data_IF_011462833347
#
_entry.id   IF_011462833347
#
_cell.length_a   1.000
_cell.length_b   1.000
_cell.length_c   1.000
_cell.angle_alpha   90.00
_cell.angle_beta   90.00
_cell.angle_gamma   90.00
#
_symmetry.space_group_name_H-M   'P 1'
#
loop_
_entity.id
_entity.type
_entity.pdbx_description
1 polymer ?
#
# COMPACT_ATOMS: atom_id res chain seq x y z
N UNK A 1 -5.66 -2.03 -14.59
CA UNK A 1 -5.84 -1.08 -13.41
C UNK A 1 -4.97 -0.59 -12.75
N UNK A 2 -4.50 0.03 -12.12
CA UNK A 2 -3.01 0.29 -11.23
C UNK A 2 -3.61 -0.32 -10.13
N UNK A 3 -2.95 -1.30 -9.29
CA UNK A 3 -2.78 -1.98 -7.78
C UNK A 3 -2.36 -0.87 -6.66
N UNK A 4 -3.57 -0.14 -6.34
CA UNK A 4 -3.44 1.10 -5.25
C UNK A 4 -3.41 0.46 -3.79
N UNK A 5 -3.24 -0.85 -3.65
CA UNK A 5 -3.32 -1.58 -2.50
C UNK A 5 -1.93 -2.62 -2.58
N UNK A 6 -1.95 -3.71 -1.75
CA UNK A 6 -0.80 -4.61 -1.68
C UNK A 6 -1.69 -5.83 -1.80
N UNK A 7 -1.27 -6.91 -2.78
CA UNK A 7 -2.18 -8.21 -2.62
C UNK A 7 -1.30 -8.78 -1.39
N UNK A 8 -1.99 -9.81 -0.85
CA UNK A 8 -1.91 -11.08 0.35
C UNK A 8 -2.35 -11.78 -0.50
N UNK A 9 -1.59 -12.79 -0.74
CA UNK A 9 -2.06 -14.20 -1.64
C UNK A 9 -1.42 -15.26 -0.60
N UNK A 10 -2.62 -15.93 0.06
CA UNK A 10 -3.13 -17.02 0.94
C UNK A 10 -2.91 -18.33 0.38
N UNK A 11 -1.81 -19.31 0.43
CA UNK A 11 -1.84 -20.64 0.04
C UNK A 11 -1.90 -21.34 0.97
N UNK A 12 -2.67 -21.96 0.90
CA UNK A 12 -3.50 -23.25 1.66
C UNK A 12 -3.89 -24.52 1.33
N UNK A 13 -3.73 -25.56 2.49
CA UNK A 13 -3.77 -26.86 2.16
C UNK A 13 -5.05 -27.25 1.90
N UNK A 14 -6.18 -26.41 2.62
CA UNK A 14 -7.89 -26.53 2.48
C UNK A 14 -8.50 -25.70 1.16
N UNK A 15 -9.98 -26.55 0.56
CA UNK A 15 -10.49 -25.73 -0.43
C UNK A 15 -11.11 -24.51 0.28
N UNK A 16 -11.43 -24.40 1.37
CA UNK A 16 -12.02 -23.19 2.26
C UNK A 16 -10.47 -22.40 2.97
N UNK A 17 -10.90 -21.42 2.93
CA UNK A 17 -9.96 -19.92 3.92
C UNK A 17 -10.95 -20.27 4.87
N UNK A 18 -9.75 -20.33 6.03
CA UNK A 18 -10.04 -20.19 7.29
C UNK A 18 -10.77 -18.97 7.90
N UNK A 19 -11.31 -18.88 8.55
CA UNK A 19 -12.03 -17.34 8.88
C UNK A 19 -10.47 -16.29 9.60
N UNK A 20 -9.59 -17.26 9.85
CA UNK A 20 -8.27 -16.01 10.13
C UNK A 20 -8.18 -15.21 9.22
N UNK A 21 -8.22 -15.68 7.86
CA UNK A 21 -7.76 -14.65 6.73
C UNK A 21 -8.93 -14.14 6.56
N UNK A 22 -10.08 -14.45 6.61
CA UNK A 22 -11.59 -13.43 6.48
C UNK A 22 -11.96 -12.08 7.32
N UNK A 23 -11.19 -12.02 8.39
CA UNK A 23 -11.24 -11.18 9.06
C UNK A 23 -10.21 -10.81 8.93
N UNK A 24 -8.68 -11.01 8.63
CA UNK A 24 -7.72 -10.10 7.98
C UNK A 24 -7.90 -9.52 6.88
N UNK A 25 -8.82 -10.02 6.32
CA UNK A 25 -9.25 -9.22 4.94
C UNK A 25 -10.00 -8.41 5.38
N UNK A 26 -11.23 -8.36 5.79
CA UNK A 26 -12.04 -7.36 6.24
C UNK A 26 -11.47 -6.35 6.89
N UNK A 27 -10.34 -6.28 7.92
CA UNK A 27 -9.46 -5.25 8.50
C UNK A 27 -8.92 -4.89 7.34
N UNK A 28 -8.37 -5.15 6.87
CA UNK A 28 -6.98 -4.87 5.69
C UNK A 28 -7.64 -4.39 4.56
N UNK A 29 -9.36 -4.09 4.51
CA UNK A 29 -9.99 -4.25 2.99
C UNK A 29 -9.05 -2.91 2.32
N UNK A 30 -9.30 -1.71 3.10
CA UNK A 30 -8.76 -0.76 2.44
C UNK A 30 -7.14 -0.19 2.21
N UNK A 31 -5.97 -1.49 2.50
CA UNK A 31 -5.25 -1.27 2.48
C UNK A 31 -4.72 -2.47 1.37
N UNK A 32 -5.19 -3.57 1.02
CA UNK A 32 -4.91 -4.90 0.76
C UNK A 32 -6.30 -5.73 -0.23
N UNK A 33 -5.88 -5.91 -1.01
CA UNK A 33 -6.75 -6.89 -1.52
C UNK A 33 -6.32 -8.49 -1.20
N UNK A 34 -7.12 -9.15 -0.66
CA UNK A 34 -6.51 -10.83 -0.51
C UNK A 34 -7.20 -11.81 -1.97
N UNK A 35 -6.47 -12.81 -2.04
CA UNK A 35 -6.93 -14.08 -3.01
C UNK A 35 -6.23 -14.96 -2.04
N UNK A 36 -6.71 -16.09 -2.00
CA UNK A 36 -6.88 -17.43 -1.69
C UNK A 36 -6.79 -18.76 -2.47
N UNK A 37 -5.82 -19.59 -2.44
CA UNK A 37 -5.29 -20.59 -3.16
C UNK A 37 -4.96 -21.27 -2.71
N UNK A 38 -5.93 -22.94 -2.89
CA UNK A 38 -5.85 -24.24 -2.41
C UNK A 38 -4.86 -24.71 -3.00
N UNK A 39 -3.51 -25.18 -2.57
CA UNK A 39 -2.63 -25.87 -3.00
C UNK A 39 -2.77 -27.12 -3.10
N UNK A 40 -3.27 -27.96 -2.47
CA UNK A 40 -3.59 -29.58 -3.22
C UNK A 40 -4.47 -29.69 -4.21
N UNK A 41 -5.31 -28.31 -4.58
CA UNK A 41 -5.82 -28.32 -6.14
C UNK A 41 -4.69 -29.50 -6.73
N UNK A 42 -5.22 -30.03 -7.62
CA UNK A 42 -4.30 -30.92 -8.85
C UNK A 42 -4.18 -30.49 -10.26
N UNK A 43 -4.54 -28.93 -10.21
CA UNK A 43 -4.29 -28.27 -11.53
C UNK A 43 -2.61 -27.70 -11.75
N UNK A 44 -2.63 -27.64 -13.11
CA UNK A 44 -1.24 -27.80 -13.92
C UNK A 44 -0.88 -26.25 -13.49
N UNK A 45 -1.92 -25.24 -13.36
CA UNK A 45 -1.64 -23.91 -13.12
C UNK A 45 -0.96 -23.65 -11.56
N UNK A 46 -1.76 -24.48 -10.55
CA UNK A 46 -1.16 -24.57 -9.64
C UNK A 46 0.15 -25.06 -9.06
N UNK A 47 0.46 -26.20 -10.12
CA UNK A 47 1.52 -26.55 -9.67
C UNK A 47 2.92 -25.95 -10.57
N UNK A 48 2.69 -24.98 -11.22
CA UNK A 48 3.32 -23.96 -11.80
C UNK A 48 3.69 -22.82 -10.81
N UNK A 49 2.39 -21.90 -10.49
CA UNK A 49 2.31 -21.31 -9.65
C UNK A 49 3.49 -21.82 -8.03
N UNK A 50 3.37 -23.25 -7.65
CA UNK A 50 3.94 -23.16 -6.70
C UNK A 50 5.50 -23.58 -6.99
N UNK A 51 6.11 -23.76 -8.10
CA UNK A 51 7.16 -23.62 -8.55
C UNK A 51 7.82 -22.48 -8.79
N UNK A 52 7.47 -21.46 -9.59
CA UNK A 52 7.62 -20.17 -9.45
C UNK A 52 7.76 -19.47 -8.11
N UNK A 53 6.62 -19.68 -6.86
CA UNK A 53 7.07 -19.29 -5.76
C UNK A 53 7.85 -20.07 -5.12
N UNK A 54 8.36 -21.05 -5.25
CA UNK A 54 9.42 -21.89 -4.43
C UNK A 54 8.40 -22.57 -3.25
N UNK A 55 7.33 -23.23 -3.48
CA UNK A 55 6.79 -23.74 -2.58
C UNK A 55 6.48 -24.91 -2.33
N UNK A 56 7.52 -25.46 -1.48
CA UNK A 56 7.80 -26.88 -1.51
C UNK A 56 6.44 -27.81 -0.97
N UNK A 57 5.92 -27.46 0.09
CA UNK A 57 5.16 -28.37 1.16
C UNK A 57 3.57 -27.54 0.33
N UNK A 58 3.08 -28.83 0.29
CA UNK A 58 1.86 -28.98 -0.10
C UNK A 58 0.49 -28.84 1.14
N UNK A 59 1.27 -28.94 2.37
CA UNK A 59 0.25 -29.27 3.30
C UNK A 59 0.42 -27.78 4.12
N UNK A 60 1.36 -27.05 3.81
CA UNK A 60 1.46 -25.90 4.86
C UNK A 60 0.95 -24.83 4.28
N UNK A 61 0.68 -23.61 5.43
CA UNK A 61 0.47 -22.26 4.80
C UNK A 61 1.15 -21.53 4.41
N UNK A 62 1.07 -20.45 3.46
CA UNK A 62 1.86 -19.55 2.99
C UNK A 62 1.28 -18.39 2.87
N UNK A 63 1.86 -17.16 3.33
CA UNK A 63 0.93 -15.97 3.28
C UNK A 63 2.01 -14.99 2.94
N UNK A 64 2.32 -14.84 1.53
CA UNK A 64 2.90 -13.91 0.64
C UNK A 64 2.06 -12.49 0.33
N UNK A 65 3.02 -11.52 0.56
CA UNK A 65 2.78 -9.67 0.24
C UNK A 65 3.31 -9.40 -1.45
N UNK A 66 2.65 -8.95 -1.64
CA UNK A 66 3.42 -8.56 -3.45
C UNK A 66 2.99 -6.68 -3.06
N UNK A 67 3.88 -6.34 -3.62
CA UNK A 67 3.70 -4.58 -3.51
C UNK A 67 3.39 -4.08 -4.99
N UNK A 68 3.61 -2.75 -5.48
CA UNK A 68 3.57 -2.37 -6.58
C UNK A 68 4.28 -2.64 -7.55
N UNK A 69 4.99 -4.16 -7.47
CA UNK A 69 6.49 -4.14 -8.51
C UNK A 69 6.12 -6.01 -8.19
N UNK A 70 4.56 -6.78 -8.48
CA UNK A 70 4.47 -7.95 -8.40
C UNK A 70 5.38 -8.78 -9.19
N UNK A 71 6.34 -8.66 -10.46
CA UNK A 71 7.37 -9.34 -11.49
C UNK A 71 8.39 -9.74 -10.30
N UNK A 72 9.08 -8.53 -9.26
CA UNK A 72 10.12 -9.06 -8.82
C UNK A 72 9.94 -9.94 -6.90
N UNK A 73 8.61 -10.91 -7.50
CA UNK A 73 8.26 -11.67 -6.21
C UNK A 73 7.58 -11.01 -5.10
N UNK A 74 7.30 -11.98 -4.48
CA UNK A 74 6.91 -11.33 -2.83
C UNK A 74 7.65 -10.61 -2.04
N UNK A 75 7.19 -9.26 -1.53
CA UNK A 75 8.53 -8.59 -0.50
C UNK A 75 8.29 -9.05 0.47
N UNK A 76 7.08 -10.34 0.85
CA UNK A 76 6.70 -10.59 2.43
C UNK A 76 6.37 -11.91 2.44
N UNK A 77 6.79 -13.03 3.38
CA UNK A 77 6.82 -13.99 3.51
C UNK A 77 6.33 -15.05 4.65
N UNK A 78 5.25 -15.25 4.99
CA UNK A 78 5.56 -16.42 5.81
C UNK A 78 4.87 -17.64 5.36
N UNK A 79 5.07 -18.47 5.83
CA UNK A 79 5.47 -20.00 5.43
C UNK A 79 5.34 -21.35 7.12
N UNK A 80 4.43 -21.44 7.24
CA UNK A 80 4.05 -22.34 8.18
C UNK A 80 3.35 -24.09 8.03
N UNK A 81 4.69 -24.40 8.39
CA UNK A 81 4.16 -26.26 8.09
C UNK A 81 3.35 -26.84 9.74
N UNK A 82 2.65 -26.00 10.65
CA UNK A 82 2.45 -26.57 11.28
C UNK A 82 1.06 -25.53 11.67
N UNK A 83 -0.21 -25.71 11.64
CA UNK A 83 -1.18 -24.80 10.85
C UNK A 83 -1.67 -24.42 12.35
N UNK A 84 -1.49 -25.06 13.85
CA UNK A 84 -1.78 -24.15 14.59
C UNK A 84 -0.86 -23.00 15.26
N UNK A 85 0.08 -23.01 14.33
CA UNK A 85 0.94 -22.20 15.00
C UNK A 85 1.13 -20.79 13.99
N UNK A 86 -0.12 -20.85 13.06
CA UNK A 86 -0.11 -19.00 12.52
C UNK A 86 -1.51 -18.70 13.05
N UNK A 87 -0.70 -17.82 14.12
CA UNK A 87 -1.91 -17.05 14.84
C UNK A 87 -2.46 -15.58 14.22
N UNK A 88 -3.00 -15.32 14.95
CA UNK A 88 -3.89 -13.75 14.24
C UNK A 88 -2.98 -12.73 14.28
N UNK A 89 -1.71 -12.61 15.21
CA UNK A 89 -0.80 -11.74 15.70
C UNK A 89 0.22 -11.63 15.06
N UNK A 90 0.76 -12.85 14.22
CA UNK A 90 1.77 -13.11 13.31
C UNK A 90 1.08 -12.59 11.60
N UNK A 91 0.15 -12.80 11.32
CA UNK A 91 -0.70 -12.26 10.43
C UNK A 91 -0.76 -11.10 10.01
N UNK A 92 -1.30 -10.33 11.10
CA UNK A 92 -1.40 -8.70 11.48
C UNK A 92 0.05 -8.36 11.69
N UNK A 93 1.21 -8.57 12.15
CA UNK A 93 2.11 -8.00 12.11
C UNK A 93 2.91 -8.50 10.55
N UNK A 94 2.77 -9.60 10.04
CA UNK A 94 3.16 -9.02 8.32
C UNK A 94 2.80 -8.39 7.68
N UNK A 95 1.24 -8.13 7.91
CA UNK A 95 0.81 -7.02 6.86
C UNK A 95 1.05 -5.85 7.48
N UNK A 96 0.84 -5.38 8.79
CA UNK A 96 1.20 -4.30 8.88
C UNK A 96 2.48 -3.39 8.96
N UNK A 97 3.49 -4.22 8.79
CA UNK A 97 4.97 -4.29 8.40
C UNK A 97 5.00 -4.02 6.78
N UNK A 98 4.27 -4.34 6.01
CA UNK A 98 4.51 -4.39 4.21
C UNK A 98 3.29 -4.00 3.84
N UNK A 99 2.15 -3.15 4.42
CA UNK A 99 1.10 -2.71 4.36
C UNK A 99 1.18 -1.42 3.16
N UNK A 100 2.11 -0.80 3.26
CA UNK A 100 2.67 -0.04 2.67
C UNK A 100 3.35 0.20 1.25
N UNK A 101 2.69 0.93 0.05
CA UNK A 101 3.80 0.37 -1.21
C UNK A 101 4.17 2.04 -1.05
N UNK A 102 5.51 1.74 -2.35
CA UNK A 102 6.81 2.52 -2.32
C UNK A 102 5.93 4.10 -2.40
N UNK A 103 4.97 3.88 -3.43
CA UNK A 103 4.77 5.02 -3.68
C UNK A 103 2.90 4.81 -3.61
N UNK A 104 2.37 5.51 -2.12
CA UNK A 104 0.71 4.99 -2.53
C UNK A 104 0.25 5.97 -3.07
N UNK A 105 -1.08 6.19 -3.37
CA UNK A 105 -1.90 7.27 -4.15
C UNK A 105 -2.77 7.42 -2.82
N UNK A 106 -2.80 8.46 -2.67
CA UNK A 106 -4.15 9.31 -1.62
C UNK A 106 -5.48 8.60 -2.39
N UNK A 107 -6.61 8.85 -1.73
CA UNK A 107 -7.91 8.49 -2.00
C UNK A 107 -8.74 8.58 -1.21
N UNK A 108 -8.49 9.09 0.23
CA UNK A 108 -9.63 9.27 1.34
C UNK A 108 -8.64 10.47 1.97
N UNK A 109 -9.49 11.47 3.00
CA UNK A 109 -8.54 11.83 4.30
C UNK A 109 -8.02 10.93 5.34
N UNK A 110 -9.00 9.52 5.52
CA UNK A 110 -8.61 8.50 6.62
C UNK A 110 -7.14 7.89 6.07
N UNK A 111 -6.71 7.84 4.98
CA UNK A 111 -5.82 7.05 4.12
C UNK A 111 -4.53 7.83 4.18
N UNK A 112 -4.89 9.44 4.07
CA UNK A 112 -3.56 10.01 4.27
C UNK A 112 -3.34 10.66 5.87
N UNK A 113 -4.38 10.12 6.54
CA UNK A 113 -3.96 10.60 8.05
C UNK A 113 -3.46 9.53 8.93
N UNK A 114 -3.50 8.26 8.03
CA UNK A 114 -2.66 6.72 8.31
C UNK A 114 -1.19 7.00 7.73
N UNK A 115 -1.46 7.34 6.64
CA UNK A 115 0.19 7.70 5.87
C UNK A 115 1.09 8.43 6.76
N UNK A 116 0.59 9.76 6.93
CA UNK A 116 0.77 10.75 7.56
C UNK A 116 0.23 11.76 8.92
N UNK A 117 0.60 10.75 9.81
CA UNK A 117 -0.71 10.83 11.08
C UNK A 117 0.20 12.82 11.46
N UNK A 118 -0.77 13.38 11.98
CA UNK A 118 -0.34 14.82 12.64
C UNK A 118 -0.11 14.32 14.23
N UNK A 119 1.00 14.54 14.74
CA UNK A 119 0.97 14.23 16.08
C UNK A 119 1.91 15.86 16.98
N UNK A 120 1.41 16.10 17.75
CA UNK A 120 1.99 17.03 18.31
C UNK A 120 3.17 17.05 19.22
N UNK A 121 3.37 15.19 19.65
CA UNK A 121 4.49 15.13 20.91
C UNK A 121 5.55 14.46 19.59
N UNK A 122 5.47 14.33 18.10
CA UNK A 122 6.48 13.55 17.94
C UNK A 122 7.33 14.57 16.50
N UNK A 123 8.43 15.34 16.57
CA UNK A 123 8.82 16.03 15.79
C UNK A 123 8.98 15.46 13.88
N UNK A 124 7.99 16.46 13.60
CA UNK A 124 8.28 16.67 11.77
C UNK A 124 8.31 15.20 11.04
N UNK A 125 7.20 13.87 10.79
CA UNK A 125 7.02 13.58 9.62
C UNK A 125 6.62 14.37 8.89
N UNK A 126 7.13 14.44 7.34
CA UNK A 126 6.86 15.42 5.94
C UNK A 126 6.07 14.23 5.47
N UNK A 127 5.18 14.60 4.60
CA UNK A 127 4.39 14.15 3.71
C UNK A 127 4.85 14.95 2.23
N UNK A 128 5.66 14.92 1.26
CA UNK A 128 5.73 15.02 -0.08
C UNK A 128 4.68 14.51 -1.22
N UNK A 129 3.63 14.97 -1.30
CA UNK A 129 2.37 14.65 -1.57
C UNK A 129 2.75 15.34 -3.80
N UNK A 130 2.09 14.55 -4.45
CA UNK A 130 2.24 15.19 -6.50
C UNK A 130 0.87 14.92 -6.13
N UNK A 131 0.49 16.41 -6.53
CA UNK A 131 -0.81 16.40 -7.66
C UNK A 131 -0.79 16.15 -8.79
N UNK A 132 -1.61 15.02 -8.97
CA UNK A 132 -1.66 15.01 -10.58
C UNK A 132 -2.94 14.64 -11.18
N UNK A 133 -3.57 15.00 -12.78
CA UNK A 133 -4.82 14.62 -13.30
C UNK A 133 -4.88 12.92 -13.65
N UNK A 134 -5.99 12.55 -13.10
CA UNK A 134 -5.89 10.93 -13.72
C UNK A 134 -6.36 11.19 -15.03
N UNK A 135 -5.26 11.07 -16.18
CA UNK A 135 -5.77 11.08 -17.35
C UNK A 135 -4.07 10.35 -18.02
N UNK A 136 -3.62 10.06 -19.06
CA UNK A 136 -2.71 9.22 -19.70
C UNK A 136 -1.53 10.28 -19.81
N UNK A 137 -1.90 11.69 -19.95
CA UNK A 137 -0.62 12.99 -20.25
C UNK A 137 0.46 12.77 -18.66
N UNK A 138 -0.60 12.62 -17.71
CA UNK A 138 -0.09 13.18 -16.38
C UNK A 138 0.43 11.37 -15.77
N UNK A 139 0.27 10.13 -16.50
CA UNK A 139 0.91 9.37 -16.27
C UNK A 139 2.49 9.11 -16.25
N UNK A 140 2.94 9.72 -17.11
CA UNK A 140 4.87 10.30 -17.18
C UNK A 140 4.95 10.59 -16.00
N UNK A 141 4.38 11.66 -15.00
CA UNK A 141 5.05 12.31 -14.12
C UNK A 141 4.80 11.43 -12.62
N UNK A 142 4.09 10.82 -12.72
CA UNK A 142 3.17 9.12 -12.17
C UNK A 142 4.88 7.75 -11.67
N UNK A 143 4.65 8.17 -13.45
CA UNK A 143 5.85 6.78 -13.28
C UNK A 143 7.33 7.54 -12.86
N UNK A 144 7.65 8.98 -13.46
CA UNK A 144 9.26 9.14 -12.91
C UNK A 144 9.03 9.34 -11.52
N UNK A 145 7.88 9.59 -10.52
CA UNK A 145 7.55 10.02 -9.10
C UNK A 145 7.75 8.65 -8.65
N UNK A 146 7.36 7.73 -8.84
CA UNK A 146 7.50 6.24 -8.88
C UNK A 146 8.92 5.79 -8.81
N UNK A 147 9.96 6.32 -9.99
CA UNK A 147 11.06 5.83 -10.03
C UNK A 147 12.33 6.24 -8.76
N UNK A 148 11.67 7.63 -8.72
CA UNK A 148 12.58 8.07 -7.63
C UNK A 148 12.22 7.39 -6.18
N UNK A 149 10.84 7.08 -5.91
CA UNK A 149 10.41 6.94 -4.92
C UNK A 149 11.24 4.98 -4.40
N UNK A 150 11.20 4.87 -5.47
CA UNK A 150 11.97 3.43 -5.41
C UNK A 150 13.50 3.52 -5.27
N UNK A 151 13.98 4.65 -5.72
CA UNK A 151 15.77 4.76 -5.71
C UNK A 151 15.75 5.52 -5.09
N UNK A 152 15.02 6.36 -3.90
CA UNK A 152 15.67 7.28 -3.03
C UNK A 152 14.75 6.79 -1.78
N UNK A 153 13.42 6.28 -1.61
CA UNK A 153 12.61 6.03 -0.51
C UNK A 153 12.59 5.57 0.86
N UNK A 154 13.92 4.54 0.50
CA UNK A 154 14.62 4.45 1.77
C UNK A 154 15.42 5.88 2.74
N UNK A 155 16.10 6.30 1.70
CA UNK A 155 16.72 7.85 2.32
C UNK A 155 15.37 8.80 2.81
N UNK A 156 14.45 8.67 2.17
CA UNK A 156 13.27 9.58 3.25
C UNK A 156 12.42 9.13 3.77
N UNK A 157 12.76 7.83 3.87
CA UNK A 157 11.87 7.30 5.08
C UNK A 157 12.85 7.44 6.39
N UNK A 158 14.13 7.50 6.47
CA UNK A 158 14.87 7.76 7.22
C UNK A 158 14.63 9.28 7.75
N UNK A 159 14.51 10.18 6.57
CA UNK A 159 14.25 11.46 7.76
C UNK A 159 12.68 11.22 7.85
N UNK A 160 12.07 10.57 8.17
CA UNK A 160 10.34 10.55 8.46
C UNK A 160 9.49 11.04 7.50
N UNK A 161 10.48 11.10 6.07
CA UNK A 161 9.78 11.92 4.95
C UNK A 161 8.95 10.69 3.59
N UNK A 162 7.24 10.57 3.32
CA UNK A 162 6.48 9.93 3.01
C UNK A 162 6.64 10.31 1.64
N UNK A 163 6.43 9.92 0.67
CA UNK A 163 6.52 10.08 -0.73
C UNK A 163 5.09 9.22 -0.94
N UNK A 164 4.35 10.48 -1.94
CA UNK A 164 2.63 10.24 -2.37
C UNK A 164 2.53 10.83 -3.38
N UNK A 165 0.65 10.42 -3.84
CA UNK A 165 0.50 11.40 -4.71
C UNK A 165 -0.95 11.05 -5.34
N UNK A 166 -1.22 12.17 -5.55
CA UNK A 166 -3.27 12.24 -5.85
C UNK A 166 -3.86 12.67 -7.27
N UNK A 167 -4.41 12.12 -7.23
CA UNK A 167 -5.28 12.61 -8.10
C UNK A 167 -6.22 13.82 -7.97
N UNK A 168 -5.83 14.86 -8.48
CA UNK A 168 -6.63 15.96 -8.07
C UNK A 168 -8.12 15.91 -8.60
N UNK A 169 -8.40 15.71 -9.79
CA UNK A 169 -9.49 15.55 -10.38
C UNK A 169 -10.64 14.68 -9.97
N UNK A 170 -10.30 13.64 -8.92
CA UNK A 170 -10.94 12.36 -7.81
C UNK A 170 -10.92 12.43 -7.04
N UNK A 171 -10.41 13.48 -5.77
CA UNK A 171 -9.70 14.03 -4.96
C UNK A 171 -10.12 15.63 -4.41
N UNK A 172 -11.60 16.19 -5.84
CA UNK A 172 -11.37 17.46 -5.93
C UNK A 172 -11.60 18.17 -4.78
N UNK A 173 -12.75 17.75 -3.63
CA UNK A 173 -12.39 18.45 -2.85
C UNK A 173 -12.26 18.39 -1.81
N UNK A 174 -11.41 17.20 -1.42
CA UNK A 174 -10.02 17.38 -0.39
C UNK A 174 -8.87 18.45 -1.09
N UNK A 175 -8.59 18.42 -2.38
CA UNK A 175 -7.28 18.98 -2.79
C UNK A 175 -7.73 20.81 -3.27
N UNK A 176 -9.05 20.87 -3.17
CA UNK A 176 -9.19 22.32 -3.52
C UNK A 176 -8.81 23.31 -2.47
N UNK A 177 -8.92 23.33 -1.07
CA UNK A 177 -8.43 24.24 -0.17
C UNK A 177 -6.71 24.79 -0.35
N UNK A 178 -6.13 23.40 -1.00
CA UNK A 178 -4.61 23.59 -1.22
C UNK A 178 -4.50 24.10 -2.48
N UNK A 179 -5.07 24.09 -3.37
CA UNK A 179 -4.98 24.83 -4.82
C UNK A 179 -6.19 26.01 -4.81
N UNK A 180 -6.67 26.48 -3.83
CA UNK A 180 -6.99 27.87 -3.89
C UNK A 180 -6.29 28.47 -3.27
N UNK A 181 -5.60 29.75 -3.75
CA UNK A 181 -4.76 30.52 -3.39
C UNK A 181 -5.63 31.22 -2.25
N UNK A 182 -4.93 30.89 -1.09
CA UNK A 182 -5.03 31.96 0.29
C UNK A 182 -5.20 33.38 -0.33
N UNK A 183 -6.89 33.99 -0.42
CA UNK A 183 -6.61 35.19 -0.25
C UNK A 183 -7.10 36.06 1.06
N UNK A 184 -5.77 36.00 1.29
CA UNK A 184 -5.54 36.61 2.71
C UNK A 184 -4.50 36.70 3.35
N UNK A 185 -3.74 37.52 2.78
CA UNK A 185 -2.64 38.06 3.89
C UNK A 185 -1.81 39.17 3.12
N UNK A 186 -2.17 40.67 3.57
CA UNK A 186 -1.74 41.92 3.64
C UNK A 186 -1.57 43.09 2.32
N UNK A 187 -2.53 43.60 2.17
CA UNK A 187 -2.74 44.85 1.53
C UNK A 187 -2.43 45.59 2.48
N UNK A 188 -0.84 46.24 2.03
CA UNK A 188 -0.58 47.38 2.80
C UNK A 188 -1.17 48.37 2.63
N UNK A 189 -2.58 49.04 2.99
CA UNK A 189 -3.21 50.12 3.07
C UNK A 189 -1.65 51.60 2.24
N UNK A 190 -1.30 52.17 1.14
CA UNK A 190 -0.61 53.09 1.25
C UNK A 190 -1.33 54.39 2.36
N UNK A 191 0.10 54.99 3.03
CA UNK A 191 -0.26 56.13 3.90
C UNK A 191 -0.98 57.44 2.98
N UNK A 192 -2.22 57.65 2.60
CA UNK A 192 -2.54 59.06 2.59
C UNK A 192 -2.37 60.18 3.13
N UNK A 193 -0.82 60.73 2.78
CA UNK A 193 -0.68 62.50 2.76
C UNK A 193 -0.71 62.62 3.85
#
# INVERSE_FOLDING_TARGET
MPLFKISVVVLGAAPDPRMRYLLAAMKYSHFARFAYIHLASPSDEIASMRDNLAIKCKQCENVLIFNDVPGEGPVARLSISNINQLTMDALNTLIENNKWLSLPRLSSSEYLDELCPVSSRNPRRLCAILPVVDSSEDEVFVNSFRNFARQHGKSYAKQKVVLTYIYANRQSEWIKPFLEKRTGESVRSPMSS
#
